data_IF_007386580322
#
_entry.id   IF_007386580322
#
_cell.length_a   1.000
_cell.length_b   1.000
_cell.length_c   1.000
_cell.angle_alpha   90.00
_cell.angle_beta   90.00
_cell.angle_gamma   90.00
#
_symmetry.space_group_name_H-M   'P 1'
#
loop_
_entity.id
_entity.type
_entity.pdbx_description
1 polymer ?
#
# COMPACT_ATOMS: atom_id res chain seq x y z
N UNK A 1 -32.86 -19.78 -20.42
CA UNK A 1 -32.57 -19.97 -18.99
C UNK A 1 -31.19 -19.85 -18.93
N UNK A 2 -30.86 -18.73 -18.77
CA UNK A 2 -29.52 -17.87 -17.96
C UNK A 2 -28.88 -18.95 -17.07
N UNK A 3 -27.75 -19.90 -16.81
CA UNK A 3 -27.27 -20.11 -15.88
C UNK A 3 -26.42 -18.92 -15.26
N UNK A 4 -27.43 -18.39 -14.06
CA UNK A 4 -26.89 -17.91 -13.57
C UNK A 4 -25.35 -18.95 -12.75
N UNK A 5 -24.34 -18.02 -13.32
CA UNK A 5 -23.05 -18.20 -12.45
C UNK A 5 -23.19 -17.56 -11.18
N UNK A 6 -23.47 -18.20 -10.00
CA UNK A 6 -23.27 -17.52 -8.89
C UNK A 6 -21.99 -18.04 -8.43
N UNK A 7 -21.37 -16.57 -8.70
CA UNK A 7 -19.81 -16.19 -8.19
C UNK A 7 -19.68 -16.68 -6.38
N UNK A 8 -19.26 -17.82 -6.04
CA UNK A 8 -19.22 -17.89 -4.76
C UNK A 8 -18.07 -17.66 -3.95
N UNK A 9 -18.17 -16.23 -3.48
CA UNK A 9 -16.48 -15.93 -2.98
C UNK A 9 -16.45 -16.39 -1.75
N UNK A 10 -16.23 -17.71 -1.39
CA UNK A 10 -15.80 -18.77 -0.43
C UNK A 10 -14.46 -18.28 0.69
N UNK A 11 -13.59 -17.22 0.24
CA UNK A 11 -12.70 -16.49 1.11
C UNK A 11 -13.38 -15.33 1.95
N UNK A 12 -14.12 -14.86 1.40
CA UNK A 12 -14.86 -13.97 2.29
C UNK A 12 -15.28 -14.32 3.79
N UNK A 13 -15.42 -15.92 4.26
CA UNK A 13 -15.99 -16.02 5.55
C UNK A 13 -14.72 -16.51 6.24
N UNK A 14 -13.86 -16.31 5.30
CA UNK A 14 -12.26 -16.89 6.50
C UNK A 14 -12.54 -16.05 7.79
N UNK A 15 -12.23 -16.48 9.21
CA UNK A 15 -12.19 -15.67 9.82
C UNK A 15 -10.46 -15.17 10.21
N UNK A 16 -9.63 -15.89 9.57
CA UNK A 16 -7.74 -15.81 9.88
C UNK A 16 -7.24 -14.91 8.02
N UNK A 17 -8.24 -14.60 7.09
CA UNK A 17 -7.91 -14.05 5.93
C UNK A 17 -8.35 -12.79 5.78
N UNK A 18 -7.50 -11.70 6.01
CA UNK A 18 -8.57 -10.12 5.87
C UNK A 18 -8.90 -9.95 4.15
N UNK A 19 -7.72 -10.34 3.25
CA UNK A 19 -7.89 -10.01 1.99
C UNK A 19 -8.02 -10.89 0.88
N UNK A 20 -8.43 -11.43 0.10
CA UNK A 20 -8.88 -12.76 -0.50
C UNK A 20 -8.02 -12.74 -1.76
N UNK A 21 -7.14 -13.98 -2.19
CA UNK A 21 -5.85 -14.37 -2.34
C UNK A 21 -5.74 -14.00 -3.66
N UNK A 22 -6.87 -13.91 -4.64
CA UNK A 22 -7.56 -12.93 -5.77
C UNK A 22 -7.23 -12.01 -6.27
N UNK A 23 -7.23 -11.55 -5.04
CA UNK A 23 -7.00 -10.00 -4.75
C UNK A 23 -5.78 -9.70 -4.64
N UNK A 24 -5.32 -10.09 -3.34
CA UNK A 24 -4.21 -9.94 -2.88
C UNK A 24 -2.85 -10.25 -3.44
N UNK A 25 -2.77 -10.99 -4.45
CA UNK A 25 -1.81 -11.14 -5.42
C UNK A 25 -1.51 -10.00 -6.57
N UNK A 26 -2.68 -9.01 -6.92
CA UNK A 26 -2.42 -7.56 -7.43
C UNK A 26 -1.19 -7.17 -7.01
N UNK A 27 -1.13 -6.85 -5.32
CA UNK A 27 -0.02 -6.09 -4.91
C UNK A 27 1.73 -6.64 -4.83
N UNK A 28 1.71 -7.85 -5.74
CA UNK A 28 2.79 -8.39 -6.24
C UNK A 28 3.67 -7.74 -7.51
N UNK A 29 2.33 -6.86 -7.79
CA UNK A 29 3.04 -6.43 -8.81
C UNK A 29 3.68 -4.56 -8.42
N UNK A 30 2.52 -3.99 -7.53
CA UNK A 30 3.23 -3.05 -7.23
C UNK A 30 4.40 -3.40 -5.78
N UNK A 31 4.85 -4.15 -5.79
CA UNK A 31 5.96 -4.52 -4.62
C UNK A 31 7.02 -4.47 -5.45
N UNK A 32 6.69 -4.46 -6.61
CA UNK A 32 8.15 -4.38 -7.79
C UNK A 32 8.79 -3.05 -8.08
N UNK A 33 8.35 -1.80 -7.21
CA UNK A 33 8.48 -0.24 -6.95
C UNK A 33 9.48 -0.76 -6.05
N UNK A 34 9.32 -1.13 -4.75
CA UNK A 34 10.47 -1.43 -3.88
C UNK A 34 11.74 -1.84 -4.50
N UNK A 35 11.20 -2.99 -5.36
CA UNK A 35 12.81 -3.16 -5.89
C UNK A 35 13.38 -2.59 -6.99
N UNK A 36 12.66 -1.69 -7.26
CA UNK A 36 13.00 -0.43 -8.26
C UNK A 36 13.88 0.64 -7.78
N UNK A 37 12.94 0.80 -6.37
CA UNK A 37 14.11 2.25 -5.28
C UNK A 37 15.29 1.10 -4.93
N UNK A 38 15.20 -0.16 -4.64
CA UNK A 38 16.40 -0.61 -4.10
C UNK A 38 17.58 -0.76 -5.62
N UNK A 39 17.45 -1.14 -6.74
CA UNK A 39 18.31 -1.06 -7.68
C UNK A 39 18.52 0.69 -7.47
N UNK A 40 17.62 1.60 -7.51
CA UNK A 40 18.22 3.03 -7.33
C UNK A 40 19.01 3.40 -6.21
N UNK A 41 18.94 2.92 -5.53
CA UNK A 41 19.33 3.01 -3.74
C UNK A 41 20.66 2.91 -4.06
N UNK A 42 21.32 1.89 -4.70
CA UNK A 42 22.35 1.60 -5.10
C UNK A 42 22.84 2.27 -5.93
N UNK A 43 22.81 2.42 -6.99
CA UNK A 43 23.15 3.08 -8.19
C UNK A 43 23.49 4.99 -7.32
N UNK A 44 22.52 5.66 -6.81
CA UNK A 44 22.70 6.64 -6.39
C UNK A 44 23.38 6.44 -4.66
N UNK A 45 24.58 5.56 -4.42
CA UNK A 45 25.32 5.19 -3.58
C UNK A 45 24.52 4.94 -1.53
N UNK A 46 22.82 5.37 -1.67
CA UNK A 46 22.36 5.09 -0.61
C UNK A 46 21.96 4.05 -0.15
N UNK A 47 23.65 3.51 0.16
CA UNK A 47 23.38 2.00 0.34
C UNK A 47 22.46 1.40 2.12
N UNK A 48 21.94 2.53 3.15
CA UNK A 48 21.00 1.39 3.92
C UNK A 48 19.89 1.53 3.48
N UNK A 49 19.46 2.51 2.51
CA UNK A 49 18.18 2.62 1.82
C UNK A 49 18.45 1.48 1.23
N UNK A 50 19.18 1.13 0.17
CA UNK A 50 18.99 0.03 -0.74
C UNK A 50 18.85 -1.70 -0.03
N UNK A 51 19.40 -1.40 1.40
CA UNK A 51 19.34 -2.97 2.31
C UNK A 51 18.00 -2.86 3.03
N UNK A 52 17.61 -1.90 3.04
CA UNK A 52 16.19 -1.09 3.42
C UNK A 52 14.71 -1.55 2.67
N UNK A 53 14.88 -1.21 1.37
CA UNK A 53 14.13 -1.36 0.38
C UNK A 53 14.07 -3.12 -0.58
N UNK A 54 15.02 -3.46 -0.18
CA UNK A 54 15.56 -5.06 -0.46
C UNK A 54 14.37 -5.55 0.67
N UNK A 55 14.96 -5.22 2.01
CA UNK A 55 13.92 -6.21 2.90
C UNK A 55 12.50 -5.90 2.90
N UNK A 56 12.04 -4.79 2.52
CA UNK A 56 10.84 -4.09 2.38
C UNK A 56 10.29 -5.08 1.29
N UNK A 57 10.74 -5.07 -0.09
CA UNK A 57 10.40 -5.73 -1.29
C UNK A 57 9.75 -7.10 -0.74
N UNK A 58 11.49 -8.20 -0.11
CA UNK A 58 10.74 -9.31 0.34
C UNK A 58 9.74 -9.56 1.35
N UNK A 59 9.35 -8.87 2.53
CA UNK A 59 8.84 -8.76 3.87
C UNK A 59 7.10 -8.60 2.97
N UNK A 60 6.88 -7.44 1.90
CA UNK A 60 5.94 -7.53 1.39
C UNK A 60 5.49 -8.42 0.39
N UNK A 61 6.32 -9.20 -0.35
CA UNK A 61 6.24 -10.30 -1.24
C UNK A 61 5.72 -11.46 0.32
N UNK A 62 6.21 -11.93 0.91
CA UNK A 62 5.82 -12.56 1.71
C UNK A 62 4.40 -12.60 2.46
N UNK A 63 4.23 -11.35 2.86
CA UNK A 63 2.91 -10.70 3.94
C UNK A 63 1.60 -11.13 2.41
N UNK A 64 2.12 -9.92 1.25
CA UNK A 64 0.81 -10.07 0.36
C UNK A 64 0.82 -11.58 -0.67
N UNK A 65 1.78 -12.67 -0.13
CA UNK A 65 0.84 -14.18 -0.38
C UNK A 65 -0.06 -14.80 0.28
N UNK A 66 -0.28 -14.23 1.57
CA UNK A 66 -1.46 -14.95 2.54
C UNK A 66 -1.52 -13.27 3.94
N UNK A 67 -2.79 -12.74 2.92
CA UNK A 67 -3.09 -11.79 4.09
C UNK A 67 -4.02 -11.70 5.11
N UNK A 68 -3.84 -12.25 6.32
CA UNK A 68 -4.31 -12.38 7.51
C UNK A 68 -4.11 -10.96 8.41
N UNK A 69 -5.43 -11.31 9.13
CA UNK A 69 -5.80 -10.25 10.08
C UNK A 69 -4.33 -9.95 10.94
N UNK A 70 -4.15 -11.16 11.46
CA UNK A 70 -3.17 -10.82 12.67
C UNK A 70 -1.77 -11.96 11.55
N UNK A 71 -0.70 -11.95 11.92
CA UNK A 71 0.63 -12.56 11.91
C UNK A 71 1.59 -11.66 11.97
N UNK A 72 2.86 -12.81 11.90
CA UNK A 72 3.80 -11.99 12.13
C UNK A 72 4.71 -11.42 11.01
N UNK A 73 4.30 -11.85 9.56
CA UNK A 73 4.46 -11.42 8.35
C UNK A 73 4.01 -10.09 8.04
N UNK A 74 2.96 -9.63 8.50
CA UNK A 74 2.19 -8.28 8.38
C UNK A 74 2.98 -7.11 9.56
N UNK A 75 3.33 -7.59 10.88
CA UNK A 75 3.92 -6.84 11.63
C UNK A 75 5.49 -6.70 11.14
N UNK A 76 6.07 -7.93 10.70
CA UNK A 76 7.67 -7.55 10.28
C UNK A 76 7.49 -6.64 9.07
N UNK A 77 6.31 -6.90 7.99
CA UNK A 77 6.65 -5.90 6.73
C UNK A 77 6.29 -4.17 7.17
N UNK A 78 4.84 -4.22 7.66
CA UNK A 78 5.37 -2.79 8.63
C UNK A 78 6.01 -2.33 9.20
N UNK A 79 6.70 -3.27 9.79
CA UNK A 79 8.00 -2.44 10.45
C UNK A 79 8.97 -2.06 9.46
N UNK A 80 9.09 -2.72 8.85
CA UNK A 80 10.34 -2.61 7.95
C UNK A 80 9.89 -1.43 6.73
N UNK A 81 8.59 -1.15 6.44
CA UNK A 81 8.40 -0.10 5.35
C UNK A 81 8.26 1.08 6.73
N UNK A 82 8.22 1.22 7.69
CA UNK A 82 8.04 2.35 8.74
C UNK A 82 9.45 2.76 8.81
N UNK A 83 10.71 1.49 9.26
CA UNK A 83 11.79 1.59 9.01
C UNK A 83 12.46 2.46 8.38
N UNK A 84 11.98 1.78 6.72
CA UNK A 84 12.39 2.70 5.53
C UNK A 84 12.00 4.22 5.35
N UNK A 85 10.71 4.42 5.04
CA UNK A 85 9.96 5.51 5.09
C UNK A 85 10.49 6.53 6.04
N UNK A 86 10.58 6.39 7.68
CA UNK A 86 11.17 7.44 8.46
C UNK A 86 12.56 7.59 8.33
N UNK A 87 13.54 6.56 7.66
CA UNK A 87 14.69 6.81 7.25
C UNK A 87 14.96 7.66 6.40
N UNK A 88 13.97 7.38 5.20
CA UNK A 88 14.28 7.99 4.14
C UNK A 88 14.12 9.99 4.45
N UNK A 89 12.46 9.56 5.09
CA UNK A 89 11.96 11.43 5.77
C UNK A 89 12.79 12.03 6.09
N UNK A 90 13.37 11.27 6.91
CA UNK A 90 14.57 12.08 8.15
C UNK A 90 15.88 12.04 8.32
N UNK A 91 16.66 11.19 7.33
CA UNK A 91 17.97 11.19 6.85
C UNK A 91 18.13 11.02 5.34
N UNK A 92 17.84 10.35 4.84
CA UNK A 92 18.57 10.38 2.99
C UNK A 92 17.89 12.04 2.24
N UNK A 93 16.41 12.20 2.70
CA UNK A 93 15.91 13.57 2.13
C UNK A 93 17.12 15.14 2.16
N UNK A 94 17.93 15.00 3.53
CA UNK A 94 18.84 16.20 3.49
C UNK A 94 19.68 15.99 2.07
N UNK A 95 19.92 14.89 1.46
CA UNK A 95 20.29 14.93 0.11
C UNK A 95 19.66 15.44 -0.64
N UNK A 96 18.35 15.89 -0.67
CA UNK A 96 17.46 16.05 -1.88
C UNK A 96 18.07 17.61 -1.79
N UNK A 97 17.76 18.36 -2.82
CA UNK A 97 17.71 19.46 -3.43
C UNK A 97 16.43 20.37 -2.18
N UNK A 98 16.57 21.08 -1.76
CA UNK A 98 15.85 21.90 -0.88
C UNK A 98 13.98 21.67 -1.22
N UNK A 99 13.34 21.87 -2.63
CA UNK A 99 12.64 22.02 -3.23
C UNK A 99 12.13 20.69 -3.51
N UNK A 100 12.76 19.71 -3.44
CA UNK A 100 12.71 18.22 -3.94
C UNK A 100 12.14 17.45 -2.30
N UNK A 101 13.06 17.87 -1.54
CA UNK A 101 12.91 17.64 -0.26
C UNK A 101 10.93 18.16 0.43
N UNK A 102 10.76 19.23 -0.36
CA UNK A 102 9.76 19.51 0.32
C UNK A 102 8.01 19.32 -0.19
N UNK A 103 8.72 19.05 -1.81
CA UNK A 103 7.62 17.60 -2.15
C UNK A 103 7.71 16.45 -1.65
N UNK A 104 8.30 15.79 -1.05
CA UNK A 104 8.75 14.97 -0.49
C UNK A 104 7.89 15.03 0.88
N UNK A 105 7.79 15.80 1.20
CA UNK A 105 6.94 15.95 2.34
C UNK A 105 5.65 16.15 2.64
N UNK A 106 5.37 16.76 1.40
CA UNK A 106 3.44 16.64 0.61
C UNK A 106 3.31 15.12 0.64
N UNK A 107 4.13 14.51 -0.35
CA UNK A 107 4.24 13.09 -0.60
C UNK A 107 3.64 12.14 0.59
N UNK A 108 4.93 12.43 1.39
CA UNK A 108 4.57 11.54 3.13
C UNK A 108 3.22 12.10 3.56
N UNK A 109 3.19 13.39 3.76
CA UNK A 109 2.07 13.71 4.29
C UNK A 109 0.27 12.75 3.72
N UNK A 110 0.55 13.00 2.51
CA UNK A 110 -0.73 12.32 1.56
C UNK A 110 -0.70 11.09 1.64
N UNK A 111 0.62 10.08 1.52
CA UNK A 111 0.44 8.61 1.77
C UNK A 111 0.18 8.50 2.83
N UNK A 112 0.61 9.35 4.58
CA UNK A 112 -0.17 8.83 5.66
C UNK A 112 -2.13 9.01 5.64
N UNK A 113 -2.26 10.33 5.10
CA UNK A 113 -3.93 10.35 4.69
C UNK A 113 -4.49 9.33 4.36
N UNK A 114 -3.89 8.96 3.01
CA UNK A 114 -4.37 8.19 2.08
C UNK A 114 -4.66 6.89 2.55
N UNK A 115 -3.27 6.57 3.54
CA UNK A 115 -3.09 5.03 4.53
C UNK A 115 -4.59 5.26 5.58
N UNK A 116 -5.00 6.31 6.47
CA UNK A 116 -5.59 6.48 7.08
C UNK A 116 -6.80 6.63 6.80
N UNK A 117 -7.21 7.68 5.94
CA UNK A 117 -8.96 7.35 5.02
C UNK A 117 -9.11 5.83 4.84
N UNK A 118 -7.84 5.12 3.72
CA UNK A 118 -8.03 3.76 3.78
C UNK A 118 -8.59 2.56 4.77
N UNK A 119 -7.67 2.72 5.63
CA UNK A 119 -8.02 1.80 7.49
C UNK A 119 -9.36 2.01 7.22
N UNK A 120 -9.57 3.32 7.70
CA UNK A 120 -11.31 3.82 8.01
C UNK A 120 -12.20 3.37 7.35
N UNK A 121 -11.94 3.18 6.05
CA UNK A 121 -13.47 2.74 5.24
C UNK A 121 -13.32 1.45 5.26
N UNK A 122 -11.93 0.10 5.19
CA UNK A 122 -12.12 -0.88 5.09
C UNK A 122 -12.42 -1.28 6.97
N UNK A 123 -12.28 -0.27 7.72
CA UNK A 123 -13.21 -0.94 9.28
C UNK A 123 -14.32 -0.63 9.28
N UNK A 124 -15.30 0.18 8.44
CA UNK A 124 -16.14 0.91 8.39
C UNK A 124 -16.77 -0.49 7.61
N UNK A 125 -16.49 -0.55 6.04
CA UNK A 125 -17.11 -1.38 5.42
C UNK A 125 -16.99 -3.45 5.36
N UNK A 126 -15.75 -3.71 6.45
CA UNK A 126 -15.19 -4.58 6.05
C UNK A 126 -15.14 -5.47 7.76
N UNK A 127 -14.85 -4.50 8.44
CA UNK A 127 -14.34 -5.47 9.96
C UNK A 127 -15.50 -4.72 10.77
N UNK A 128 -16.04 -3.79 10.94
CA UNK A 128 -17.21 -2.98 12.33
C UNK A 128 -17.80 -4.57 12.62
N UNK A 129 -18.84 -5.32 11.83
CA UNK A 129 -19.71 -6.15 12.45
C UNK A 129 -19.08 -7.77 12.31
N UNK A 130 -18.01 -7.63 11.48
CA UNK A 130 -17.47 -9.17 11.17
C UNK A 130 -17.54 -9.94 12.69
N UNK A 131 -17.71 -9.83 13.61
CA UNK A 131 -17.61 -10.49 15.02
C UNK A 131 -19.50 -10.39 14.90
N UNK A 132 -20.57 -10.41 14.06
CA UNK A 132 -21.83 -10.26 14.48
C UNK A 132 -22.36 -10.37 12.96
N UNK A 133 -23.04 -11.84 13.03
CA UNK A 133 -23.86 -12.12 12.12
C UNK A 133 -24.94 -11.49 11.68
N UNK A 134 -24.97 -9.96 12.11
CA UNK A 134 -26.30 -9.30 11.28
C UNK A 134 -26.10 -9.61 9.88
N UNK A 135 -27.16 -10.13 9.06
CA UNK A 135 -26.99 -9.52 7.61
C UNK A 135 -28.06 -8.56 7.33
N UNK A 136 -27.32 -7.89 7.10
CA UNK A 136 -28.35 -6.30 6.64
C UNK A 136 -28.72 -6.87 5.00
N UNK A 137 -30.11 -7.07 5.63
CA UNK A 137 -30.80 -7.81 4.13
C UNK A 137 -31.37 -6.47 3.48
N UNK A 138 -31.12 -5.15 3.53
CA UNK A 138 -31.28 -4.45 2.64
C UNK A 138 -30.39 -3.58 2.31
N UNK A 139 -29.73 -3.89 1.44
CA UNK A 139 -28.44 -2.46 0.67
C UNK A 139 -28.34 -3.23 -0.70
N UNK A 140 -29.10 -1.97 -1.29
CA UNK A 140 -29.41 -1.74 -3.00
C UNK A 140 -28.10 -1.97 -3.29
N UNK A 141 -27.44 -2.57 -4.31
CA UNK A 141 -26.49 -2.31 -5.56
C UNK A 141 -26.37 -0.82 -5.01
N UNK A 142 -25.69 -0.23 -4.63
CA UNK A 142 -25.00 1.32 -4.61
C UNK A 142 -23.67 0.95 -4.65
N UNK A 143 -23.00 2.19 -5.61
CA UNK A 143 -21.76 2.03 -5.68
C UNK A 143 -20.05 2.13 -4.33
N UNK A 144 -19.90 1.51 -4.07
CA UNK A 144 -19.45 1.30 -2.96
C UNK A 144 -17.90 1.60 -2.48
N UNK A 145 -17.59 2.44 -3.93
CA UNK A 145 -15.90 3.09 -3.21
C UNK A 145 -16.07 4.32 -2.30
N UNK A 146 -17.58 4.90 -1.78
CA UNK A 146 -16.83 5.64 -1.21
C UNK A 146 -17.81 5.89 0.08
N UNK A 147 -19.12 4.72 0.04
CA UNK A 147 -19.86 4.65 0.95
C UNK A 147 -19.26 4.18 2.25
N UNK A 148 -19.95 4.44 3.84
CA UNK A 148 -19.20 4.22 4.75
C UNK A 148 -20.41 3.03 5.44
N UNK A 149 -20.76 2.26 4.49
CA UNK A 149 -22.16 1.06 4.84
C UNK A 149 -20.73 -0.26 5.00
N UNK A 150 -21.35 -1.12 5.80
CA UNK A 150 -20.59 -2.41 5.87
C UNK A 150 -21.38 -3.17 5.04
N UNK A 151 -19.95 -4.26 4.44
CA UNK A 151 -20.83 -4.74 3.23
C UNK A 151 -20.67 -6.65 3.63
N UNK A 152 -22.12 -7.16 3.15
CA UNK A 152 -22.09 -8.33 3.88
C UNK A 152 -21.02 -9.80 3.34
N UNK A 153 -20.39 -10.39 4.01
CA UNK A 153 -19.81 -11.94 2.71
C UNK A 153 -20.33 -12.09 1.94
N UNK A 154 -19.70 -12.53 1.25
CA UNK A 154 -19.96 -13.37 -0.33
C UNK A 154 -20.67 -12.32 -1.52
N UNK A 155 -20.56 -11.12 -1.34
CA UNK A 155 -21.29 -10.13 -1.97
C UNK A 155 -20.31 -9.43 -3.29
N UNK A 156 -20.53 -9.28 -4.01
CA UNK A 156 -20.13 -8.18 -5.12
C UNK A 156 -19.74 -6.99 -4.49
N UNK A 157 -20.49 -6.40 -3.40
CA UNK A 157 -19.62 -5.03 -2.98
C UNK A 157 -19.08 -5.27 -1.88
N UNK A 158 -19.22 -6.77 -1.45
CA UNK A 158 -17.53 -7.08 -0.75
C UNK A 158 -16.75 -7.30 -1.09
N UNK A 159 -16.42 -8.03 -2.70
CA UNK A 159 -15.56 -7.78 -3.33
C UNK A 159 -14.97 -6.63 -3.76
N UNK A 160 -15.57 -5.67 -4.32
CA UNK A 160 -15.33 -4.29 -4.41
C UNK A 160 -14.50 -3.55 -3.44
N UNK A 161 -15.20 -4.07 -2.27
CA UNK A 161 -14.25 -3.27 -0.99
C UNK A 161 -12.94 -3.72 -1.11
N UNK A 162 -12.65 -4.89 -0.70
CA UNK A 162 -11.42 -5.52 -1.10
C UNK A 162 -10.74 -4.84 -1.68
N UNK A 163 -11.12 -4.74 -3.34
CA UNK A 163 -10.15 -4.06 -4.39
C UNK A 163 -10.10 -3.18 -4.31
N UNK A 164 -10.84 -2.00 -3.38
CA UNK A 164 -10.58 -0.61 -3.49
C UNK A 164 -9.41 -0.93 -2.54
N UNK A 165 -9.47 -1.48 -1.49
CA UNK A 165 -8.60 -1.27 0.01
C UNK A 165 -7.61 -2.07 -0.58
N UNK A 166 -7.19 -2.81 -1.72
CA UNK A 166 -5.52 -3.30 -2.14
C UNK A 166 -5.25 -1.96 -3.27
N UNK A 167 -6.08 -1.33 -3.91
CA UNK A 167 -6.08 -0.38 -5.17
C UNK A 167 -5.21 0.62 -4.11
N UNK A 168 -6.02 0.91 -3.23
CA UNK A 168 -5.64 2.33 -2.30
C UNK A 168 -4.31 2.17 -1.77
N UNK A 169 -4.13 0.82 -1.47
CA UNK A 169 -2.69 0.34 -0.56
C UNK A 169 -1.82 0.25 -1.77
N UNK A 170 -1.90 -0.17 -2.30
CA UNK A 170 -0.67 0.00 -3.52
C UNK A 170 -0.40 0.94 -4.29
N UNK A 171 -1.50 2.32 -4.15
CA UNK A 171 -1.08 3.42 -4.85
C UNK A 171 -0.65 4.24 -4.06
N UNK A 172 -1.03 4.46 -2.82
CA UNK A 172 -0.32 5.56 -1.43
C UNK A 172 0.57 5.05 -0.77
N UNK A 173 0.84 3.22 -0.66
CA UNK A 173 1.69 2.98 0.28
C UNK A 173 2.89 2.31 -0.67
N UNK A 174 2.82 1.92 -1.70
CA UNK A 174 3.82 1.52 -2.74
C UNK A 174 4.24 2.25 -4.19
N UNK A 175 3.40 2.42 -4.86
CA UNK A 175 4.02 3.38 -5.76
C UNK A 175 4.27 4.92 -6.02
N UNK A 176 2.93 5.48 -5.30
CA UNK A 176 3.40 7.08 -5.13
C UNK A 176 4.50 7.40 -4.12
N UNK A 177 5.04 6.73 -2.91
CA UNK A 177 5.87 6.86 -2.46
C UNK A 177 7.30 6.82 -2.84
N UNK A 178 6.80 5.27 -3.80
CA UNK A 178 8.27 4.97 -4.17
C UNK A 178 8.48 5.26 -5.53
N UNK A 179 8.00 5.85 -6.41
CA UNK A 179 7.97 6.83 -7.53
C UNK A 179 8.13 8.31 -7.51
N UNK A 180 8.20 9.35 -6.40
CA UNK A 180 8.58 10.11 -5.55
C UNK A 180 10.08 10.25 -5.30
N UNK A 181 10.03 8.99 -4.05
CA UNK A 181 11.75 9.08 -3.72
C UNK A 181 12.54 8.46 -5.13
N UNK A 182 12.07 8.06 -6.00
CA UNK A 182 12.94 7.65 -6.93
C UNK A 182 13.10 8.93 -7.76
N UNK A 183 11.97 9.62 -8.07
CA UNK A 183 12.34 10.98 -9.28
C UNK A 183 12.98 11.85 -8.52
N UNK A 184 12.89 12.09 -7.14
CA UNK A 184 13.17 12.92 -6.14
C UNK A 184 15.23 13.08 -6.06
N UNK A 185 15.26 11.81 -5.57
CA UNK A 185 16.67 11.21 -5.63
C UNK A 185 17.63 11.39 -6.67
N UNK A 186 17.54 11.29 -8.30
CA UNK A 186 17.50 11.51 -9.21
C UNK A 186 17.89 12.40 -9.44
N UNK A 187 16.63 13.58 -9.57
CA UNK A 187 16.83 14.71 -9.99
C UNK A 187 17.72 15.61 -9.08
N UNK A 188 17.68 15.13 -7.85
CA UNK A 188 18.37 15.92 -6.83
C UNK A 188 20.07 15.53 -7.11
N UNK A 189 20.53 14.23 -7.47
CA UNK A 189 21.82 13.67 -7.72
C UNK A 189 22.14 14.77 -9.13
N UNK A 190 21.49 14.97 -9.94
CA UNK A 190 21.78 15.84 -11.30
C UNK A 190 22.07 16.98 -11.03
N UNK A 191 20.47 17.89 -10.55
CA UNK A 191 20.74 18.86 -10.04
C UNK A 191 21.39 19.78 -9.17
N UNK A 192 22.16 19.34 -8.18
CA UNK A 192 22.77 19.49 -6.82
C UNK A 192 24.07 19.40 -7.09
N UNK A 193 24.74 18.54 -7.73
CA UNK A 193 26.04 18.32 -8.21
C UNK A 193 26.53 19.46 -9.71
N UNK A 194 25.65 19.79 -10.62
CA UNK A 194 25.68 20.97 -11.58
C UNK A 194 25.70 22.43 -10.77
N UNK A 195 24.87 23.07 -10.02
CA UNK A 195 25.31 24.45 -9.16
C UNK A 195 26.84 24.53 -8.21
N UNK A 196 27.70 22.81 -8.06
CA UNK A 196 28.62 23.20 -7.08
C UNK A 196 29.95 23.12 -8.46
N UNK A 197 29.44 22.98 -9.31
CA UNK A 197 30.30 22.54 -10.03
C UNK A 197 30.81 24.03 -11.04
N UNK A 198 30.03 24.87 -10.63
CA UNK A 198 29.57 26.39 -11.71
C UNK A 198 29.99 27.49 -10.84
N UNK A 199 30.92 27.04 -9.66
CA UNK A 199 30.66 28.32 -8.51
C UNK A 199 32.54 27.96 -8.28
#
# INVERSE_FOLDING_TARGET
MDHINIVVYKQHQDPNILIPQHISRRAFVSATFFLQNCILAYALEYRVLCILMGSVYIATLLHWNEVKYHGILRTVDTMLANIAVLYLTFIDSYYFCPIYQQYWFYVFGSAIGGFAVNQYLLHMQITRYSNQVKYIANQYETWPLTLLNYTNPNTYNRELAYLRNTHMHMFFIHILPSISAAIFAILSHYQCNWTCESE
#
